data_IF_028804787884
#
_entry.id   IF_028804787884
#
_cell.length_a   1.000
_cell.length_b   1.000
_cell.length_c   1.000
_cell.angle_alpha   90.00
_cell.angle_beta   90.00
_cell.angle_gamma   90.00
#
_symmetry.space_group_name_H-M   'P 1'
#
loop_
_entity.id
_entity.type
_entity.pdbx_description
1 polymer ?
#
# COMPACT_ATOMS: atom_id res chain seq x y z
N UNK A 1 -1.47 -14.09 21.01
CA UNK A 1 -1.70 -13.64 20.39
C UNK A 1 -3.16 -14.40 19.41
N UNK A 2 -3.80 -14.15 18.73
CA UNK A 2 -4.95 -14.92 17.72
C UNK A 2 -4.35 -15.56 16.96
N UNK A 3 -4.59 -17.03 16.60
CA UNK A 3 -3.76 -17.36 15.25
C UNK A 3 -4.20 -17.87 14.09
N UNK A 4 -4.58 -16.87 12.88
CA UNK A 4 -5.34 -16.77 12.24
C UNK A 4 -4.46 -17.42 11.27
N UNK A 5 -5.96 -18.28 10.48
CA UNK A 5 -5.37 -19.68 9.08
C UNK A 5 -6.79 -19.41 8.22
N UNK A 6 -6.36 -18.51 6.81
CA UNK A 6 -7.20 -18.03 6.39
C UNK A 6 -7.35 -18.76 4.76
N UNK A 7 -8.15 -19.01 4.20
CA UNK A 7 -8.29 -19.71 2.90
C UNK A 7 -8.91 -19.12 1.62
N UNK A 8 -10.08 -17.57 1.97
CA UNK A 8 -10.56 -17.03 1.32
C UNK A 8 -9.96 -15.89 1.62
N UNK A 9 -10.55 -14.63 0.45
CA UNK A 9 -10.79 -13.74 0.76
C UNK A 9 -11.07 -12.91 1.46
N UNK A 10 -12.94 -13.33 1.33
CA UNK A 10 -14.08 -12.68 2.42
C UNK A 10 -12.73 -12.68 4.20
N UNK A 11 -12.43 -14.15 4.14
CA UNK A 11 -11.76 -13.93 5.17
C UNK A 11 -10.36 -13.27 5.56
N UNK A 12 -10.00 -12.90 4.63
CA UNK A 12 -8.66 -11.65 4.37
C UNK A 12 -8.97 -10.82 4.81
N UNK A 13 -10.50 -9.87 4.74
CA UNK A 13 -11.31 -8.65 4.49
C UNK A 13 -11.18 -8.52 6.22
N UNK A 14 -12.13 -10.15 6.55
CA UNK A 14 -12.29 -9.85 8.04
C UNK A 14 -11.25 -9.91 9.52
N UNK A 15 -9.86 -10.23 8.65
CA UNK A 15 -8.70 -9.89 9.19
C UNK A 15 -8.20 -8.81 9.13
N UNK A 16 -8.13 -7.90 8.42
CA UNK A 16 -7.67 -6.78 7.97
C UNK A 16 -8.74 -5.49 8.50
N UNK A 17 -10.07 -6.02 8.60
CA UNK A 17 -10.59 -5.03 9.26
C UNK A 17 -10.73 -5.22 10.95
N UNK A 18 -10.11 -6.45 11.33
CA UNK A 18 -9.64 -6.52 12.87
C UNK A 18 -8.58 -6.39 13.09
N UNK A 19 -7.52 -6.57 12.30
CA UNK A 19 -6.21 -6.35 13.02
C UNK A 19 -5.63 -4.87 12.18
N UNK A 20 -5.98 -3.84 11.53
CA UNK A 20 -6.16 -2.84 10.77
C UNK A 20 -4.65 -2.52 9.74
N UNK A 21 -3.81 -3.29 10.35
CA UNK A 21 -2.09 -3.64 9.67
C UNK A 21 -1.95 -4.91 8.72
N UNK A 22 -1.97 -5.44 7.74
CA UNK A 22 -1.57 -6.71 7.27
C UNK A 22 -0.27 -6.63 6.48
N UNK A 23 1.01 -7.01 6.50
CA UNK A 23 1.98 -6.96 5.79
C UNK A 23 1.69 -8.42 4.78
N UNK A 24 2.61 -8.16 3.62
CA UNK A 24 2.13 -9.18 2.70
C UNK A 24 2.78 -10.39 2.82
N UNK A 25 3.76 -9.91 3.63
CA UNK A 25 5.31 -11.12 4.00
C UNK A 25 5.66 -10.51 5.25
N UNK A 26 5.93 -11.39 6.40
CA UNK A 26 6.62 -11.64 7.71
C UNK A 26 7.41 -9.69 7.85
N UNK A 27 7.08 -9.20 8.60
CA UNK A 27 7.76 -6.93 8.92
C UNK A 27 7.89 -7.62 10.14
N UNK A 28 6.90 -7.47 11.06
CA UNK A 28 6.90 -7.67 12.47
C UNK A 28 6.73 -8.51 13.46
N UNK A 29 7.88 -8.76 14.18
CA UNK A 29 8.27 -10.19 15.09
C UNK A 29 6.39 -10.50 15.90
N UNK A 30 6.45 -11.71 15.86
CA UNK A 30 5.24 -12.46 16.66
C UNK A 30 3.93 -11.56 15.52
N UNK A 31 3.38 -11.27 14.72
CA UNK A 31 3.04 -10.62 14.20
C UNK A 31 1.94 -11.17 12.77
N UNK A 32 0.75 -10.84 12.67
CA UNK A 32 -0.25 -11.89 11.45
C UNK A 32 1.14 -11.11 10.07
N UNK A 33 1.18 -11.79 8.87
CA UNK A 33 0.84 -11.30 7.34
C UNK A 33 0.63 -12.19 6.77
N UNK A 34 0.25 -11.98 5.97
CA UNK A 34 -0.69 -12.86 4.51
C UNK A 34 -0.03 -14.00 3.98
N UNK A 35 1.05 -13.65 3.85
CA UNK A 35 1.96 -15.17 4.12
C UNK A 35 2.22 -16.07 5.41
N UNK A 36 1.91 -15.56 6.12
CA UNK A 36 1.79 -16.41 7.43
C UNK A 36 1.02 -16.61 8.10
N UNK A 37 -0.45 -15.81 7.25
CA UNK A 37 -1.84 -16.93 7.47
C UNK A 37 -2.24 -17.58 6.74
N UNK A 38 -2.06 -17.81 5.57
CA UNK A 38 -2.68 -18.53 4.53
C UNK A 38 -1.55 -19.87 3.82
N UNK A 39 -2.12 -20.74 3.29
CA UNK A 39 -1.31 -21.91 2.44
C UNK A 39 -0.32 -21.50 1.37
N UNK A 40 1.17 -21.40 1.36
CA UNK A 40 1.86 -21.50 0.57
C UNK A 40 1.43 -22.28 -0.75
N UNK A 41 0.42 -23.26 -0.57
CA UNK A 41 -0.07 -24.08 -1.89
C UNK A 41 -0.67 -22.95 -3.06
N UNK A 42 -1.53 -22.11 -2.74
CA UNK A 42 -2.16 -21.01 -3.06
C UNK A 42 -1.63 -20.34 -4.40
N UNK A 43 -0.41 -19.80 -3.25
CA UNK A 43 -0.01 -18.75 -4.19
C UNK A 43 0.99 -18.72 -5.19
N UNK A 44 0.54 -17.83 -6.48
CA UNK A 44 0.80 -17.65 -7.39
C UNK A 44 0.29 -19.25 -8.13
N UNK A 45 -1.30 -19.86 -7.89
CA UNK A 45 -1.89 -20.39 -8.77
C UNK A 45 -2.61 -19.55 -9.52
N UNK A 46 -2.98 -18.61 -9.63
CA UNK A 46 -3.87 -17.81 -9.85
C UNK A 46 -5.77 -18.11 -10.08
N UNK A 47 -5.80 -18.91 -9.10
CA UNK A 47 -7.28 -19.16 -8.98
C UNK A 47 -7.81 -18.34 -7.58
N UNK A 48 -9.21 -18.31 -7.34
CA UNK A 48 -9.72 -17.47 -6.67
C UNK A 48 -8.94 -17.43 -4.77
N UNK A 49 -8.47 -18.33 -4.33
CA UNK A 49 -7.60 -18.92 -3.30
C UNK A 49 -6.31 -18.73 -3.17
N UNK A 50 -5.87 -17.30 -4.56
CA UNK A 50 -4.66 -17.06 -4.58
C UNK A 50 -4.31 -15.62 -3.85
N UNK A 51 -3.62 -15.35 -2.83
CA UNK A 51 -3.08 -14.44 -2.10
C UNK A 51 -2.34 -13.62 -2.59
N UNK A 52 -1.77 -14.32 -3.80
CA UNK A 52 -0.87 -12.99 -4.82
C UNK A 52 -1.73 -12.16 -5.95
N UNK A 53 -3.44 -12.84 -5.69
CA UNK A 53 -4.15 -11.99 -6.25
C UNK A 53 -4.81 -10.94 -5.35
N UNK A 54 -5.60 -11.57 -4.38
CA UNK A 54 -6.07 -10.48 -2.98
C UNK A 54 -5.42 -9.60 -3.13
N UNK A 55 -4.11 -9.53 -2.85
CA UNK A 55 -2.95 -7.97 -3.17
C UNK A 55 -3.66 -6.41 -3.06
N UNK A 56 -4.07 -6.19 -4.22
CA UNK A 56 -4.82 -5.74 -5.20
C UNK A 56 -5.83 -5.14 -5.21
N UNK A 57 -6.60 -6.48 -5.05
CA UNK A 57 -8.12 -6.35 -4.86
C UNK A 57 -8.83 -5.22 -3.78
N UNK A 58 -7.85 -5.77 -2.67
CA UNK A 58 -8.08 -4.71 -1.05
C UNK A 58 -8.56 -3.69 -1.65
N UNK A 59 -7.34 -3.20 -2.61
CA UNK A 59 -7.58 -1.40 -2.79
C UNK A 59 -8.21 -1.06 -3.93
N UNK A 60 -8.96 -1.92 -4.94
CA UNK A 60 -10.07 -1.97 -5.08
C UNK A 60 -11.09 -1.93 -4.65
N UNK A 61 -11.79 -2.66 -3.67
CA UNK A 61 -12.61 -2.73 -3.36
C UNK A 61 -13.20 -2.08 -1.97
N UNK A 62 -11.74 -1.12 -1.71
CA UNK A 62 -12.02 -0.05 -0.77
C UNK A 62 -12.08 -0.70 0.34
N UNK A 63 -11.44 -2.09 0.50
CA UNK A 63 -11.64 -2.32 2.06
C UNK A 63 -9.66 -1.98 2.93
N UNK A 64 -8.73 -1.73 1.87
CA UNK A 64 -7.55 -1.51 2.33
C UNK A 64 -6.80 -0.96 1.19
N UNK A 65 -6.10 0.28 1.94
CA UNK A 65 -4.80 0.80 0.95
C UNK A 65 -3.79 0.08 1.23
N UNK A 66 -3.37 -0.29 -0.24
CA UNK A 66 -2.38 -1.52 -0.53
C UNK A 66 -0.82 -0.46 -1.19
N UNK A 67 0.39 -0.67 -0.34
CA UNK A 67 1.36 0.05 -1.16
C UNK A 67 2.75 -0.69 -0.48
N UNK A 68 4.06 0.17 -0.29
CA UNK A 68 4.91 -0.09 0.16
C UNK A 68 5.45 1.48 1.24
N UNK A 69 4.88 1.29 2.23
CA UNK A 69 3.89 2.40 3.08
C UNK A 69 5.80 2.50 4.50
N UNK A 70 5.56 1.06 4.46
CA UNK A 70 6.44 1.12 5.78
C UNK A 70 7.64 0.23 5.66
N UNK A 71 8.90 0.59 5.57
CA UNK A 71 10.37 -0.11 5.30
C UNK A 71 10.67 -0.42 3.57
N UNK A 72 10.07 0.07 2.71
CA UNK A 72 9.61 -0.24 1.49
C UNK A 72 9.03 -1.59 1.32
N UNK A 73 8.68 -2.42 1.93
CA UNK A 73 7.30 -3.96 2.11
C UNK A 73 6.16 -3.06 1.74
N UNK A 74 5.80 -4.03 1.23
CA UNK A 74 4.18 -4.10 0.74
C UNK A 74 3.10 -4.49 1.87
N UNK A 75 2.48 -3.93 2.34
CA UNK A 75 1.64 -3.82 3.14
C UNK A 75 -0.28 -3.22 3.08
N UNK A 76 -1.00 -3.83 3.69
CA UNK A 76 -1.96 -3.31 3.97
C UNK A 76 -2.37 -2.44 4.44
N UNK A 77 -3.53 -1.45 4.50
CA UNK A 77 -3.68 -0.16 6.19
C UNK A 77 -4.91 -0.33 5.70
N UNK A 78 -6.08 -1.01 6.45
CA UNK A 78 -7.33 -0.88 6.56
C UNK A 78 -7.57 0.57 6.20
N UNK A 79 -8.79 0.55 5.59
CA UNK A 79 -9.60 1.85 5.64
C UNK A 79 -9.72 2.84 6.86
N UNK A 80 -10.54 1.86 7.78
CA UNK A 80 -10.70 2.46 9.24
C UNK A 80 -9.13 3.03 9.88
N UNK A 81 -7.71 2.27 9.94
CA UNK A 81 -6.49 2.57 10.58
C UNK A 81 -6.11 3.72 9.43
N UNK A 82 -5.82 3.73 8.06
CA UNK A 82 -6.12 4.67 7.26
C UNK A 82 -5.33 6.07 7.91
N UNK A 83 -6.50 6.82 8.40
CA UNK A 83 -6.53 8.46 8.77
C UNK A 83 -5.46 8.29 9.62
N UNK A 84 -5.42 7.40 10.76
CA UNK A 84 -4.38 7.60 12.27
C UNK A 84 -3.28 7.03 11.34
N UNK A 85 -3.07 6.20 10.39
CA UNK A 85 -1.03 5.70 9.47
C UNK A 85 -1.07 6.94 8.61
N UNK A 86 -1.66 7.59 8.49
CA UNK A 86 -1.15 8.83 7.61
C UNK A 86 -1.04 10.00 8.08
N UNK A 87 -1.49 10.40 9.45
CA UNK A 87 -0.98 11.34 9.98
C UNK A 87 0.84 11.28 10.67
N UNK A 88 1.02 9.81 11.08
CA UNK A 88 1.70 9.26 11.69
C UNK A 88 3.06 9.38 10.25
N UNK A 89 2.82 8.80 9.55
CA UNK A 89 3.94 8.31 8.18
C UNK A 89 3.90 9.05 6.95
N UNK A 90 2.73 9.79 6.74
CA UNK A 90 2.22 10.39 5.76
C UNK A 90 2.99 12.08 5.76
N UNK A 91 3.37 12.52 4.65
CA UNK A 91 3.70 13.72 4.94
C UNK A 91 2.40 14.98 5.03
N UNK A 92 2.88 16.09 5.99
CA UNK A 92 2.03 17.08 6.27
C UNK A 92 2.27 18.37 5.20
N UNK A 93 3.18 18.03 4.31
CA UNK A 93 3.25 18.92 3.55
C UNK A 93 2.85 18.81 1.80
N UNK A 94 2.58 19.81 1.04
CA UNK A 94 2.05 19.06 -0.43
C UNK A 94 3.71 18.75 -1.35
N UNK A 95 3.39 17.65 -2.00
CA UNK A 95 4.42 17.36 -2.78
C UNK A 95 5.32 18.72 -3.41
N UNK A 96 4.72 19.40 -4.12
CA UNK A 96 5.50 20.63 -4.62
C UNK A 96 6.69 21.42 -4.05
N UNK A 97 5.78 21.59 -2.41
CA UNK A 97 6.57 22.34 -1.40
C UNK A 97 8.05 21.45 -0.90
N UNK A 98 7.51 20.06 -1.15
CA UNK A 98 8.91 19.05 -0.73
C UNK A 98 10.16 19.14 -1.75
N UNK A 99 9.31 19.57 -2.52
CA UNK A 99 10.46 19.27 -4.32
C UNK A 99 11.19 20.54 -4.17
N UNK A 100 10.41 21.73 -3.74
CA UNK A 100 11.33 23.02 -4.00
C UNK A 100 12.30 23.18 -2.59
N UNK A 101 12.12 21.79 -1.71
CA UNK A 101 12.88 22.04 -0.68
C UNK A 101 13.88 20.80 -0.47
N UNK A 102 14.05 20.16 -1.65
CA UNK A 102 14.79 19.19 -2.19
C UNK A 102 14.73 17.68 -1.38
N UNK A 103 13.54 17.65 -0.87
CA UNK A 103 12.95 16.58 0.23
C UNK A 103 12.56 15.55 -1.16
N UNK A 104 12.14 15.51 -2.21
CA UNK A 104 11.71 15.09 -3.40
C UNK A 104 12.43 15.12 -4.66
N UNK A 105 12.23 14.07 -5.36
CA UNK A 105 13.29 13.60 -6.24
C UNK A 105 12.47 14.06 -7.60
N UNK A 106 13.13 14.85 -8.73
CA UNK A 106 12.41 14.61 -10.12
C UNK A 106 11.27 13.90 -10.33
N UNK A 107 11.87 12.95 -10.36
CA UNK A 107 11.72 11.95 -10.78
C UNK A 107 9.95 11.21 -9.96
N UNK A 108 9.97 11.30 -9.28
CA UNK A 108 9.03 11.68 -8.16
C UNK A 108 8.09 12.46 -8.59
N UNK A 109 8.60 14.05 -8.37
CA UNK A 109 7.46 15.14 -9.11
C UNK A 109 6.45 14.53 -10.22
N UNK A 110 7.22 14.18 -11.32
CA UNK A 110 6.94 13.75 -12.39
C UNK A 110 5.97 12.64 -12.56
N UNK A 111 6.23 11.79 -11.90
CA UNK A 111 5.66 10.56 -11.45
C UNK A 111 4.04 11.09 -11.37
N UNK A 112 3.94 11.62 -9.60
CA UNK A 112 3.01 12.17 -9.12
C UNK A 112 2.13 12.64 -9.96
N UNK A 113 2.78 14.02 -10.50
CA UNK A 113 1.66 14.44 -11.89
C UNK A 113 0.65 13.36 -12.99
N UNK A 114 1.33 12.68 -13.20
CA UNK A 114 1.15 12.03 -14.74
C UNK A 114 0.25 11.12 -13.57
N UNK A 115 0.20 10.54 -12.49
CA UNK A 115 -0.64 9.95 -11.44
C UNK A 115 -1.74 10.80 -11.07
N UNK A 116 -1.66 11.63 -11.10
CA UNK A 116 -2.91 12.96 -10.16
C UNK A 116 -3.36 12.64 -11.72
N UNK A 117 -3.08 13.02 -13.13
CA UNK A 117 -4.03 13.44 -14.38
C UNK A 117 -4.76 12.18 -14.60
N UNK A 118 -4.31 10.99 -14.43
CA UNK A 118 -4.80 9.78 -14.63
C UNK A 118 -4.93 8.66 -13.60
N UNK A 119 -5.62 8.36 -12.63
CA UNK A 119 -6.20 8.07 -11.71
C UNK A 119 -6.09 6.53 -12.34
N UNK A 120 -5.51 5.44 -11.81
CA UNK A 120 -5.33 3.77 -12.40
C UNK A 120 -4.54 3.86 -13.42
N UNK A 121 -3.41 4.79 -13.17
CA UNK A 121 -2.46 4.52 -15.00
C UNK A 121 -1.63 2.94 -14.18
N UNK A 122 -1.46 2.16 -15.33
CA UNK A 122 -0.80 1.41 -15.25
C UNK A 122 0.87 1.39 -15.36
N UNK A 123 1.80 0.56 -14.83
CA UNK A 123 3.25 0.62 -14.83
C UNK A 123 3.66 0.92 -16.29
N UNK A 124 3.07 0.24 -16.92
CA UNK A 124 3.66 0.57 -18.46
C UNK A 124 3.12 1.75 -19.25
N UNK A 125 1.95 2.27 -18.98
CA UNK A 125 1.77 3.31 -19.42
C UNK A 125 2.07 4.86 -18.62
N UNK A 126 2.61 4.69 -17.86
CA UNK A 126 3.27 5.67 -16.37
C UNK A 126 4.76 5.55 -17.13
N UNK A 127 5.17 4.28 -17.36
CA UNK A 127 6.95 4.40 -17.87
C UNK A 127 6.87 4.84 -19.05
N UNK A 128 6.02 5.15 -20.13
CA UNK A 128 6.00 5.57 -21.52
C UNK A 128 5.67 7.13 -21.15
N UNK A 129 4.99 7.22 -20.38
CA UNK A 129 4.34 9.16 -20.30
C UNK A 129 5.59 9.47 -20.08
N UNK A 130 6.09 8.90 -18.62
CA UNK A 130 7.30 9.73 -18.10
C UNK A 130 8.58 9.60 -19.02
N UNK A 131 8.73 9.58 -20.16
CA UNK A 131 10.02 9.14 -21.19
C UNK A 131 10.84 8.05 -20.40
N UNK A 132 10.22 6.96 -19.37
CA UNK A 132 11.54 5.98 -18.57
C UNK A 132 11.04 5.02 -18.86
N UNK A 133 11.18 4.33 -20.38
CA UNK A 133 10.95 2.93 -21.04
C UNK A 133 12.13 2.20 -20.59
N UNK A 134 13.25 2.77 -21.20
CA UNK A 134 14.37 2.59 -21.39
C UNK A 134 14.95 2.04 -20.18
N UNK A 135 16.03 0.46 -20.39
CA UNK A 135 16.20 -0.44 -19.36
C UNK A 135 17.10 0.86 -17.91
N UNK A 136 18.14 1.66 -19.01
CA UNK A 136 18.91 2.55 -17.88
C UNK A 136 17.66 3.33 -16.82
N UNK A 137 16.52 3.71 -17.30
CA UNK A 137 15.81 4.50 -16.70
C UNK A 137 14.84 3.66 -15.27
N UNK A 138 14.85 2.44 -15.60
CA UNK A 138 14.32 1.48 -14.48
C UNK A 138 14.28 1.30 -13.01
N UNK A 139 15.60 1.83 -12.74
CA UNK A 139 15.97 2.07 -11.55
C UNK A 139 15.63 3.43 -10.71
N UNK A 140 16.04 4.80 -11.37
CA UNK A 140 15.42 5.75 -11.12
C UNK A 140 13.92 5.67 -10.97
N UNK A 141 13.07 4.69 -11.96
CA UNK A 141 11.38 5.04 -11.96
C UNK A 141 11.42 4.03 -10.93
N UNK A 142 11.77 3.01 -10.34
CA UNK A 142 11.54 2.16 -9.53
C UNK A 142 11.40 2.78 -7.88
N UNK A 143 13.12 3.88 -8.21
CA UNK A 143 13.39 4.46 -6.81
C UNK A 143 12.03 5.59 -6.22
N UNK A 144 11.47 6.40 -7.49
CA UNK A 144 10.72 7.85 -7.68
C UNK A 144 9.06 6.62 -7.35
N UNK A 145 8.65 5.58 -7.52
CA UNK A 145 7.53 5.13 -6.85
C UNK A 145 7.86 4.61 -5.36
N UNK A 146 8.89 4.09 -4.92
CA UNK A 146 8.99 3.86 -3.61
C UNK A 146 9.12 4.96 -2.66
N UNK A 147 9.72 6.02 -3.33
CA UNK A 147 9.95 7.46 -2.69
C UNK A 147 8.28 7.90 -2.18
N UNK A 148 7.73 8.03 -3.26
CA UNK A 148 6.32 8.49 -2.76
C UNK A 148 5.03 7.73 -2.22
N UNK A 149 5.57 6.36 -2.57
CA UNK A 149 4.59 5.52 -1.39
C UNK A 149 5.02 5.55 0.04
N UNK A 150 6.57 5.71 -0.04
CA UNK A 150 7.11 5.98 1.37
C UNK A 150 6.57 7.33 2.30
N UNK A 151 6.16 8.00 1.84
CA UNK A 151 5.53 9.20 2.11
C UNK A 151 3.59 9.41 1.91
N UNK A 152 3.59 8.03 0.96
CA UNK A 152 1.93 8.40 1.34
C UNK A 152 1.05 9.14 0.04
N UNK A 153 1.94 9.33 -1.16
CA UNK A 153 1.53 9.94 -1.85
C UNK A 153 0.35 9.79 -2.71
N UNK A 154 0.82 8.23 -3.41
CA UNK A 154 0.39 7.05 -4.05
C UNK A 154 0.18 6.22 -3.03
N UNK A 155 -1.04 5.18 -4.02
CA UNK A 155 -1.23 3.86 -3.95
C UNK A 155 -1.25 3.20 -4.89
N UNK A 156 -1.11 1.62 -4.51
CA UNK A 156 -1.43 0.65 -5.32
C UNK A 156 -2.97 0.34 -5.63
N UNK A 157 -3.75 0.57 -6.85
CA UNK A 157 -4.86 0.53 -6.89
C UNK A 157 -5.46 -0.61 -7.67
N UNK A 158 -5.05 -1.78 -8.17
CA UNK A 158 -5.18 -2.67 -8.72
C UNK A 158 -3.81 -3.15 -10.12
N UNK A 159 -4.36 -3.84 -10.15
CA UNK A 159 -3.65 -4.32 -11.46
C UNK A 159 -4.02 -4.66 -12.73
N UNK A 160 -3.77 -4.02 -13.93
CA UNK A 160 -3.91 -4.15 -15.78
C UNK A 160 -3.84 -5.50 -16.20
N UNK A 161 -4.02 -6.47 -17.03
CA UNK A 161 -4.20 -7.68 -17.46
C UNK A 161 -3.10 -6.72 -18.63
N UNK A 162 -2.15 -8.17 -19.03
CA UNK A 162 -1.52 -7.23 -20.41
C UNK A 162 -2.17 -8.22 -21.10
N UNK A 163 -2.68 -7.42 -22.44
CA UNK A 163 -3.55 -7.88 -23.08
C UNK A 163 -2.64 -7.78 -25.32
N UNK A 164 -2.65 -8.45 -25.76
CA UNK A 164 -2.25 -8.59 -26.88
C UNK A 164 -3.53 -7.51 -28.09
N UNK A 165 -2.96 -6.94 -29.08
CA UNK A 165 -3.83 -6.10 -29.68
C UNK A 165 -5.33 -6.94 -30.17
N UNK A 166 -5.04 -8.20 -29.83
CA UNK A 166 -6.56 -9.41 -29.95
C UNK A 166 -7.13 -9.63 -28.34
N UNK A 167 -6.78 -8.37 -27.71
CA UNK A 167 -7.66 -8.74 -26.25
C UNK A 167 -7.11 -9.85 -25.31
N UNK A 168 -6.40 -10.59 -25.80
CA UNK A 168 -6.31 -12.03 -25.54
C UNK A 168 -4.71 -11.60 -24.12
N UNK A 169 -5.09 -12.47 -23.07
CA UNK A 169 -4.20 -12.20 -21.70
C UNK A 169 -2.81 -12.55 -22.02
N UNK A 170 -1.96 -12.00 -22.04
CA UNK A 170 -0.34 -12.32 -22.40
C UNK A 170 0.44 -12.14 -21.41
N UNK A 171 0.87 -12.63 -20.30
CA UNK A 171 1.62 -12.23 -19.67
C UNK A 171 1.51 -11.84 -18.26
N UNK A 172 2.25 -11.51 -17.39
CA UNK A 172 2.08 -10.99 -15.84
C UNK A 172 1.16 -9.59 -16.24
N UNK A 173 0.25 -8.83 -15.16
CA UNK A 173 -0.40 -7.92 -14.99
C UNK A 173 0.82 -7.15 -14.25
N UNK A 174 0.07 -5.61 -15.04
CA UNK A 174 0.86 -4.54 -14.60
C UNK A 174 0.31 -4.05 -13.25
N UNK A 175 0.83 -3.39 -12.38
CA UNK A 175 -0.06 -2.46 -11.30
C UNK A 175 -0.13 -1.58 -11.36
N UNK A 176 -1.15 -1.36 -11.03
CA UNK A 176 -1.69 -0.02 -11.20
C UNK A 176 -1.80 1.18 -9.96
N UNK A 177 -1.64 2.97 -10.35
CA UNK A 177 -1.48 3.40 -8.95
C UNK A 177 -2.24 4.67 -8.99
N UNK A 178 -2.72 5.19 -8.39
CA UNK A 178 -3.54 6.72 -8.18
C UNK A 178 -2.63 7.52 -6.85
N UNK A 179 -3.29 8.66 -7.04
CA UNK A 179 -2.89 9.68 -5.66
C UNK A 179 -3.32 9.00 -4.48
N UNK A 180 -3.11 9.19 -2.96
CA UNK A 180 -3.84 8.92 -1.97
C UNK A 180 -5.24 9.15 -1.64
N UNK A 181 -4.78 10.48 -1.96
CA UNK A 181 -5.86 11.66 -1.68
C UNK A 181 -6.98 10.95 -2.63
N UNK A 182 -6.90 10.52 -4.01
CA UNK A 182 -7.81 10.54 -4.44
C UNK A 182 -8.36 9.08 -4.35
N UNK A 183 -8.04 8.30 -4.20
CA UNK A 183 -8.00 6.90 -2.72
C UNK A 183 -8.77 7.09 -1.91
N UNK A 184 -8.52 8.24 -1.16
CA UNK A 184 -9.25 8.18 0.35
C UNK A 184 -10.88 9.22 -0.02
N UNK A 185 -11.04 9.60 -1.37
CA UNK A 185 -12.28 10.29 -1.56
C UNK A 185 -13.09 9.29 -1.64
N UNK A 186 -12.34 8.51 -3.10
CA UNK A 186 -13.30 7.22 -3.47
C UNK A 186 -14.01 6.14 -2.95
N UNK A 187 -13.03 6.54 -1.58
CA UNK A 187 -13.70 5.09 -0.94
C UNK A 187 -14.39 5.40 0.92
N UNK A 188 -14.49 6.54 0.39
CA UNK A 188 -15.53 7.50 2.14
C UNK A 188 -14.28 7.22 2.76
N UNK A 189 -13.04 7.72 3.15
CA UNK A 189 -11.97 7.45 4.23
C UNK A 189 -12.56 8.64 4.93
N UNK A 190 -12.77 8.35 6.07
CA UNK A 190 -13.35 9.43 7.50
C UNK A 190 -12.13 10.08 7.48
N UNK A 191 -12.49 11.62 7.57
CA UNK A 191 -11.32 12.74 7.96
C UNK A 191 -11.11 12.78 9.26
N UNK A 192 -9.97 12.82 9.81
CA UNK A 192 -9.67 12.98 11.20
C UNK A 192 -8.95 14.52 11.61
N UNK A 193 -9.50 14.94 12.96
CA UNK A 193 -8.55 16.49 12.72
C UNK A 193 -8.38 16.28 14.31
N UNK A 194 -7.04 14.92 14.60
CA UNK A 194 -6.24 14.79 15.14
C UNK A 194 -4.52 15.52 15.03
N UNK A 195 -3.82 15.72 16.26
CA UNK A 195 -2.35 15.82 16.10
C UNK A 195 -1.75 14.66 15.97
N UNK A 196 -0.50 14.52 16.08
CA UNK A 196 0.67 13.60 15.29
C UNK A 196 0.37 12.78 16.51
N UNK A 197 0.43 13.51 18.27
CA UNK A 197 0.50 12.80 19.61
C UNK A 197 -0.67 12.34 19.93
N UNK A 198 -1.57 12.81 19.19
CA UNK A 198 -3.52 11.82 19.55
C UNK A 198 -3.13 10.60 18.63
N UNK A 199 -2.85 10.60 17.75
CA UNK A 199 -3.15 9.75 16.57
C UNK A 199 -2.29 8.68 17.23
N UNK A 200 -0.73 9.02 17.48
CA UNK A 200 -0.11 7.68 18.45
C UNK A 200 -0.53 7.07 19.20
N UNK A 201 -1.55 7.88 19.81
CA UNK A 201 -1.79 7.22 20.98
C UNK A 201 -3.19 6.39 21.02
N UNK A 202 -3.78 7.03 19.75
CA UNK A 202 -5.04 6.05 19.26
C UNK A 202 -4.63 4.94 18.14
N UNK A 203 -3.77 4.84 17.59
CA UNK A 203 -3.37 3.42 17.25
C UNK A 203 -1.96 2.53 18.17
N UNK A 204 -1.80 3.13 19.05
CA UNK A 204 -0.77 2.19 20.32
C UNK A 204 -1.84 1.36 20.93
N UNK A 205 -3.37 2.44 21.05
CA UNK A 205 -4.18 1.74 22.03
C UNK A 205 -4.51 0.56 21.15
N UNK A 206 -4.93 1.02 20.06
CA UNK A 206 -6.05 -0.22 19.07
C UNK A 206 -4.84 -1.12 18.78
N UNK A 207 -3.14 -0.77 18.73
CA UNK A 207 -2.16 -2.19 18.89
C UNK A 207 -2.27 -2.81 19.88
N UNK A 208 -2.30 -2.29 21.02
CA UNK A 208 -1.93 -3.04 22.72
C UNK A 208 -3.23 -4.14 22.62
N UNK A 209 -4.36 -4.31 22.03
CA UNK A 209 -5.29 -4.95 22.51
C UNK A 209 -5.36 -6.52 21.46
N UNK A 210 -4.19 -6.08 20.39
CA UNK A 210 -3.87 -7.59 19.63
C UNK A 210 -2.81 -7.94 19.73
N UNK A 211 -1.72 -6.97 19.75
CA UNK A 211 -0.41 -7.41 19.59
C UNK A 211 0.57 -7.99 21.32
N UNK A 212 1.72 -9.11 21.06
CA UNK A 212 2.42 -9.21 21.74
C UNK A 212 3.78 -8.07 22.25
N UNK A 213 3.77 -8.05 23.56
CA UNK A 213 5.02 -7.33 23.65
C UNK A 213 6.51 -7.19 22.65
N UNK A 214 6.51 -8.03 22.28
CA UNK A 214 7.83 -8.07 20.83
C UNK A 214 7.31 -7.51 19.75
N UNK A 215 5.80 -7.65 19.48
CA UNK A 215 5.61 -7.21 18.29
C UNK A 215 4.79 -5.41 18.26
N UNK A 216 4.48 -5.32 19.78
CA UNK A 216 4.41 -3.91 20.17
C UNK A 216 5.20 -2.90 20.29
N UNK A 217 6.70 -3.87 20.37
CA UNK A 217 7.91 -3.22 20.62
C UNK A 217 8.14 -2.39 19.24
N UNK A 218 8.06 -3.45 18.21
CA UNK A 218 8.79 -3.43 16.91
C UNK A 218 7.70 -2.66 16.17
N UNK A 219 6.10 -2.31 16.52
CA UNK A 219 5.69 -1.39 15.59
C UNK A 219 5.82 0.03 16.58
N UNK A 220 6.09 -0.09 17.95
CA UNK A 220 6.51 1.46 18.40
C UNK A 220 7.71 1.87 17.91
N UNK A 221 8.72 1.52 17.39
CA UNK A 221 9.59 1.35 16.44
C UNK A 221 9.24 2.37 14.99
N UNK A 222 8.06 1.83 14.23
CA UNK A 222 7.66 2.31 13.12
C UNK A 222 6.90 3.20 13.43
N UNK A 223 5.83 3.29 14.32
CA UNK A 223 5.06 4.38 14.37
C UNK A 223 5.30 5.59 15.39
N UNK A 224 6.53 5.02 16.24
CA UNK A 224 7.21 6.32 17.12
C UNK A 224 6.14 7.00 18.29
N UNK A 225 5.76 5.68 19.05
CA UNK A 225 5.18 5.64 20.07
C UNK A 225 5.37 4.54 21.31
#
# INVERSE_FOLDING_TARGET
>A
MKNYLIRTYEEAIEVIEEIGLLPLAKLVPDYPSLDSITSKDYWYSGSELDPWMWRAEFAVDGVAAYGKFIKKKSVLISRELLPLVRIILGSAQPLDKRYDDGLVSREALELYRLIHEEPGVDTRVLRAKAGMKDKEKKKPFDNALLELQGSMDIVVSGTKAKTNELGEKNGWSSTSFETMEYWVKSNDVKALSLDMEEAKMELKEHFSRICSPESMKALGRIFKF
#
